data_IF_760871730573
#
_entry.id   IF_760871730573
#
_cell.length_a   1.000
_cell.length_b   1.000
_cell.length_c   1.000
_cell.angle_alpha   90.00
_cell.angle_beta   90.00
_cell.angle_gamma   90.00
#
_symmetry.space_group_name_H-M   'P 1'
#
loop_
_entity.id
_entity.type
_entity.pdbx_description
1 polymer ?
#
# COMPACT_ATOMS: atom_id res chain seq x y z
N UNK A 1 4.30 27.56 12.64
CA UNK A 1 4.81 27.59 11.03
C UNK A 1 2.99 27.84 10.52
N UNK A 2 2.84 28.58 9.70
CA UNK A 2 1.75 28.69 8.89
C UNK A 2 1.68 28.26 7.59
N UNK A 3 1.03 26.75 7.27
CA UNK A 3 1.56 26.06 5.80
C UNK A 3 0.20 26.05 5.37
N UNK A 4 0.18 26.38 3.74
CA UNK A 4 -0.99 26.21 2.93
C UNK A 4 -1.08 24.71 2.17
N UNK A 5 -2.06 23.64 2.44
CA UNK A 5 -1.79 22.44 1.82
C UNK A 5 -2.75 22.01 0.98
N UNK A 6 -3.66 22.88 0.33
CA UNK A 6 -4.61 22.97 -0.63
C UNK A 6 -5.09 24.18 -0.57
N UNK A 7 -5.69 24.52 -1.80
CA UNK A 7 -6.31 25.90 -1.63
C UNK A 7 -7.34 26.15 -0.95
N UNK A 8 -7.14 27.52 -0.11
CA UNK A 8 -7.61 27.40 1.51
C UNK A 8 -8.10 26.76 2.16
N UNK A 9 -7.28 26.05 2.70
CA UNK A 9 -7.14 24.89 3.94
C UNK A 9 -5.06 25.63 4.09
N UNK A 10 -5.65 26.12 5.11
CA UNK A 10 -4.34 26.28 6.25
C UNK A 10 -4.47 25.06 7.41
N UNK A 11 -3.07 24.92 7.70
CA UNK A 11 -2.65 24.21 8.78
C UNK A 11 -1.66 25.07 9.64
N UNK A 12 -1.39 24.82 10.92
CA UNK A 12 -0.40 25.18 11.51
C UNK A 12 0.53 23.75 12.24
N UNK A 13 1.65 23.89 11.66
CA UNK A 13 2.61 22.83 11.30
C UNK A 13 3.61 23.11 13.00
N UNK A 14 4.05 22.40 13.92
CA UNK A 14 5.09 22.46 15.19
C UNK A 14 6.25 21.76 14.39
N UNK A 15 7.32 22.11 14.66
CA UNK A 15 8.70 21.20 13.76
C UNK A 15 9.93 21.91 14.38
N UNK A 16 10.91 21.18 14.78
CA UNK A 16 11.97 20.87 15.17
C UNK A 16 13.38 21.33 13.94
N UNK A 17 12.80 21.24 12.88
CA UNK A 17 13.18 21.72 11.37
C UNK A 17 13.39 22.97 11.23
N UNK A 18 14.57 23.99 11.45
CA UNK A 18 14.13 25.00 11.26
C UNK A 18 15.20 26.21 10.07
N UNK A 19 15.95 25.10 9.54
CA UNK A 19 16.47 25.52 8.44
C UNK A 19 15.88 24.70 6.50
N UNK A 20 14.82 24.31 6.87
CA UNK A 20 14.28 24.30 5.47
C UNK A 20 13.07 25.27 5.14
N UNK A 21 13.04 25.68 3.93
CA UNK A 21 12.24 26.51 3.40
C UNK A 21 10.85 26.38 3.65
N UNK A 22 9.58 27.49 3.65
CA UNK A 22 8.40 27.08 3.85
C UNK A 22 8.08 26.23 2.88
N UNK A 23 8.72 26.37 1.59
CA UNK A 23 8.19 25.59 0.59
C UNK A 23 7.89 23.86 0.54
N UNK A 24 9.04 23.85 1.71
CA UNK A 24 9.50 22.13 1.85
C UNK A 24 8.14 21.38 2.49
N UNK A 25 7.44 22.24 3.35
CA UNK A 25 6.89 21.74 4.36
C UNK A 25 5.62 21.16 4.14
N UNK A 26 4.85 21.61 2.91
CA UNK A 26 3.88 21.08 2.56
C UNK A 26 3.98 19.41 1.76
N UNK A 27 5.06 19.41 0.92
CA UNK A 27 4.90 18.27 0.63
C UNK A 27 6.17 17.45 1.75
N UNK A 28 6.65 17.70 2.71
CA UNK A 28 7.02 16.80 3.93
C UNK A 28 5.84 16.54 4.96
N UNK A 29 4.66 17.75 5.10
CA UNK A 29 3.48 17.29 5.65
C UNK A 29 2.49 16.17 4.76
N UNK A 30 2.90 15.93 3.45
CA UNK A 30 2.39 14.85 2.44
C UNK A 30 2.53 13.32 2.86
N UNK A 31 3.87 14.12 3.20
CA UNK A 31 4.25 11.92 3.83
C UNK A 31 3.58 11.42 4.36
N UNK A 32 3.32 12.22 5.18
CA UNK A 32 1.86 11.56 6.58
C UNK A 32 0.92 11.25 6.48
N UNK A 33 0.47 11.47 4.93
CA UNK A 33 -0.28 10.64 4.77
C UNK A 33 -0.32 9.00 3.75
N UNK A 34 1.25 8.87 3.43
CA UNK A 34 2.20 7.35 3.40
C UNK A 34 1.54 6.52 4.43
N UNK A 35 1.81 7.02 5.64
CA UNK A 35 1.79 6.66 7.06
C UNK A 35 0.21 6.27 7.29
N UNK A 36 -0.83 7.03 7.12
CA UNK A 36 -2.49 6.59 7.13
C UNK A 36 -2.63 5.43 6.12
N UNK A 37 -2.13 5.45 4.49
CA UNK A 37 -2.53 4.38 3.95
C UNK A 37 -1.77 3.11 4.38
N UNK A 38 -0.79 3.08 4.95
CA UNK A 38 0.07 1.91 5.42
C UNK A 38 -0.83 1.45 6.51
N UNK A 39 -1.57 2.24 7.52
CA UNK A 39 -2.19 1.66 8.23
C UNK A 39 -3.70 1.03 8.16
N UNK A 40 -4.32 1.92 7.01
CA UNK A 40 -5.40 1.41 6.36
C UNK A 40 -5.06 0.52 5.29
N UNK A 41 -3.53 0.02 4.74
CA UNK A 41 -3.58 -1.00 4.77
C UNK A 41 -3.30 -2.61 5.35
N UNK A 42 -2.79 -2.01 6.29
CA UNK A 42 -2.64 -3.60 7.64
C UNK A 42 -3.86 -3.63 8.28
N UNK A 43 -4.88 -2.90 8.51
CA UNK A 43 -5.81 -2.95 8.95
C UNK A 43 -6.88 -4.05 8.03
N UNK A 44 -7.39 -3.03 6.99
CA UNK A 44 -8.34 -3.24 5.85
C UNK A 44 -7.99 -4.39 4.98
N UNK A 45 -6.48 -4.38 4.08
CA UNK A 45 -6.35 -5.00 3.05
C UNK A 45 -5.72 -6.35 3.64
N UNK A 46 -4.52 -6.35 4.67
CA UNK A 46 -3.86 -7.39 5.58
C UNK A 46 -4.95 -7.95 6.68
N UNK A 47 -5.96 -7.34 6.81
CA UNK A 47 -7.31 -7.69 8.14
C UNK A 47 -6.16 -8.22 9.27
N UNK A 48 -4.82 -7.81 9.34
CA UNK A 48 -3.94 -7.54 10.46
C UNK A 48 -4.62 -8.65 11.79
N UNK A 49 -5.97 -7.96 12.23
CA UNK A 49 -6.83 -8.20 13.57
C UNK A 49 -7.99 -9.26 13.58
N UNK A 50 -7.79 -9.85 12.16
CA UNK A 50 -8.53 -11.31 11.86
C UNK A 50 -7.10 -12.41 11.86
N UNK A 51 -7.28 -12.74 13.49
CA UNK A 51 -6.20 -13.99 13.45
C UNK A 51 -7.18 -15.46 13.22
N UNK A 52 -6.62 -16.66 13.22
CA UNK A 52 -7.29 -17.70 13.30
C UNK A 52 -7.01 -18.80 13.94
N UNK A 53 -6.35 -18.00 15.20
CA UNK A 53 -5.49 -19.02 16.08
C UNK A 53 -6.49 -18.40 17.18
N UNK A 54 -6.97 -19.06 18.39
CA UNK A 54 -7.48 -19.15 19.68
C UNK A 54 -6.46 -19.02 20.84
N UNK A 55 -4.95 -19.24 20.95
CA UNK A 55 -3.89 -19.52 21.70
C UNK A 55 -2.96 -18.04 21.32
N UNK A 56 -2.57 -17.99 22.60
CA UNK A 56 -1.43 -16.70 22.64
C UNK A 56 0.18 -16.90 21.65
N UNK A 57 0.23 -17.97 21.47
CA UNK A 57 0.98 -18.41 20.94
C UNK A 57 0.71 -18.28 19.30
N UNK A 58 -0.17 -19.06 18.78
CA UNK A 58 -1.02 -19.05 17.61
C UNK A 58 -1.32 -18.03 17.33
N UNK A 59 -1.62 -16.79 17.85
CA UNK A 59 -1.90 -15.12 17.59
C UNK A 59 -1.05 -14.59 17.15
N UNK A 60 0.35 -15.08 17.90
CA UNK A 60 1.47 -14.41 17.85
C UNK A 60 2.36 -14.86 16.25
N UNK A 61 1.93 -16.20 16.09
CA UNK A 61 2.62 -16.88 14.67
C UNK A 61 1.41 -16.43 13.49
N UNK A 62 0.08 -16.12 13.30
CA UNK A 62 -0.48 -15.40 12.87
C UNK A 62 -0.04 -13.92 12.32
N UNK A 63 -0.06 -13.35 13.61
CA UNK A 63 0.39 -11.90 13.32
C UNK A 63 1.97 -12.22 12.34
N UNK A 64 3.03 -12.71 12.82
CA UNK A 64 4.08 -12.64 11.97
C UNK A 64 4.04 -13.01 10.19
N UNK A 65 3.40 -14.17 9.95
CA UNK A 65 2.83 -14.68 9.30
C UNK A 65 2.30 -13.24 8.20
N UNK A 66 1.53 -12.97 9.13
CA UNK A 66 0.77 -11.77 8.10
C UNK A 66 2.24 -10.61 7.68
N UNK A 67 2.90 -10.23 8.66
CA UNK A 67 3.37 -9.00 8.46
C UNK A 67 4.74 -9.74 7.42
N UNK A 68 5.23 -11.22 7.57
CA UNK A 68 5.63 -11.69 6.83
C UNK A 68 5.51 -11.43 4.68
N UNK A 69 4.34 -12.06 4.69
CA UNK A 69 3.26 -11.75 3.79
C UNK A 69 3.44 -10.34 2.85
N UNK A 70 2.89 -9.15 4.43
CA UNK A 70 2.86 -8.31 3.59
C UNK A 70 4.80 -7.71 2.88
N UNK A 71 5.54 -7.76 3.35
CA UNK A 71 7.40 -7.35 3.71
C UNK A 71 7.43 -8.42 2.13
N UNK A 72 7.04 -9.21 1.99
CA UNK A 72 7.49 -9.78 0.58
C UNK A 72 6.51 -9.57 -0.13
N UNK A 73 5.34 -9.13 -0.09
CA UNK A 73 4.40 -8.59 -1.39
C UNK A 73 4.70 -7.01 -1.88
N UNK A 74 5.69 -6.22 -0.53
CA UNK A 74 6.46 -4.99 -0.33
C UNK A 74 7.81 -4.77 -1.43
N UNK A 75 8.28 -5.82 -1.35
CA UNK A 75 9.34 -6.29 -2.24
C UNK A 75 8.63 -6.21 -3.59
N UNK A 76 8.13 -7.75 -3.96
CA UNK A 76 7.25 -7.98 -5.42
C UNK A 76 6.91 -6.58 -5.95
N UNK A 77 6.46 -6.07 -5.05
CA UNK A 77 5.80 -4.66 -5.65
C UNK A 77 6.68 -3.18 -6.05
N UNK A 78 8.00 -3.44 -4.93
CA UNK A 78 9.01 -2.46 -5.65
C UNK A 78 10.15 -2.60 -6.88
N UNK A 79 9.85 -4.28 -7.37
CA UNK A 79 10.61 -4.91 -8.62
C UNK A 79 9.45 -4.91 -9.36
N UNK A 80 8.62 -4.93 -9.04
CA UNK A 80 7.28 -4.64 -10.84
C UNK A 80 7.07 -3.42 -10.77
N UNK A 81 7.43 -2.35 -9.82
CA UNK A 81 6.82 -1.07 -10.28
C UNK A 81 7.91 -0.60 -11.02
N UNK A 82 9.40 -1.07 -10.34
CA UNK A 82 10.80 -0.49 -11.21
C UNK A 82 10.88 -1.12 -12.74
N UNK A 83 10.27 -2.53 -13.05
CA UNK A 83 10.32 -2.53 -14.20
C UNK A 83 9.54 -2.46 -15.01
N UNK A 84 8.27 -1.95 -14.26
CA UNK A 84 6.81 -1.02 -14.91
C UNK A 84 7.62 0.25 -15.20
N UNK A 85 8.12 1.08 -14.80
CA UNK A 85 8.63 2.21 -14.83
C UNK A 85 9.63 2.53 -15.94
N UNK A 86 10.43 1.47 -15.87
CA UNK A 86 11.64 1.20 -17.44
C UNK A 86 10.87 0.75 -18.52
N UNK A 87 10.04 0.18 -18.63
CA UNK A 87 8.71 -0.36 -19.85
C UNK A 87 7.63 1.10 -20.09
N UNK A 88 7.70 2.13 -19.32
CA UNK A 88 7.16 2.94 -19.57
C UNK A 88 7.22 3.82 -20.12
N UNK A 89 8.87 4.37 -19.86
CA UNK A 89 10.08 5.38 -20.14
C UNK A 89 9.80 6.26 -21.48
N UNK A 90 9.38 4.86 -22.51
CA UNK A 90 9.87 5.30 -24.05
C UNK A 90 7.86 4.85 -24.45
N UNK A 91 7.19 5.18 -23.78
CA UNK A 91 5.73 5.03 -24.18
C UNK A 91 4.75 6.68 -23.82
N UNK A 92 4.45 7.29 -24.72
CA UNK A 92 2.78 8.67 -24.66
C UNK A 92 2.20 7.15 -23.81
N UNK A 93 1.96 7.30 -23.11
CA UNK A 93 0.96 7.11 -22.18
C UNK A 93 -0.03 8.29 -21.46
N UNK A 94 -1.48 8.61 -21.78
CA UNK A 94 -1.91 9.67 -20.84
C UNK A 94 -1.75 9.51 -18.86
N UNK A 95 -1.22 8.80 -18.65
CA UNK A 95 -0.78 8.20 -17.34
C UNK A 95 -0.06 7.67 -17.03
N UNK A 96 0.64 7.85 -15.88
CA UNK A 96 1.67 6.61 -15.66
C UNK A 96 0.97 5.99 -14.64
N UNK A 97 1.64 4.37 -14.99
CA UNK A 97 0.86 3.47 -14.40
C UNK A 97 1.69 2.30 -12.96
N UNK A 98 0.98 2.15 -11.97
CA UNK A 98 1.72 1.68 -10.71
C UNK A 98 1.21 -0.07 -10.61
N UNK A 99 1.92 -1.21 -9.97
CA UNK A 99 0.93 -2.24 -9.94
C UNK A 99 -0.09 -2.12 -8.67
N UNK A 100 -1.18 -2.86 -8.93
CA UNK A 100 -2.07 -3.02 -7.57
C UNK A 100 -1.86 -3.83 -5.73
N UNK A 101 -0.87 -3.26 -5.56
CA UNK A 101 -0.66 -3.61 -3.95
C UNK A 101 -1.33 -4.51 -3.44
N UNK A 102 -2.94 -4.45 -3.23
CA UNK A 102 -3.76 -5.44 -2.77
C UNK A 102 -3.64 -7.05 -3.57
N UNK A 103 -3.81 -6.51 -4.72
CA UNK A 103 -3.96 -7.71 -5.67
C UNK A 103 -2.34 -8.58 -5.79
N UNK A 104 -1.09 -7.80 -5.40
CA UNK A 104 -0.17 -8.45 -4.83
C UNK A 104 -0.08 -8.98 -3.69
N UNK A 105 -0.73 -8.77 -2.99
CA UNK A 105 -1.01 -8.89 -1.53
C UNK A 105 -1.44 -10.62 -1.25
N UNK A 106 -2.75 -10.29 -2.31
CA UNK A 106 -3.30 -11.76 -2.51
C UNK A 106 -2.57 -12.94 -2.74
N UNK A 107 -1.93 -12.38 -4.05
CA UNK A 107 -0.89 -13.57 -4.62
C UNK A 107 0.06 -13.61 -4.04
N UNK A 108 0.73 -12.89 -2.95
CA UNK A 108 1.50 -13.57 -2.35
C UNK A 108 1.25 -14.26 -1.18
N UNK A 109 -0.32 -14.20 -0.55
CA UNK A 109 -0.68 -14.79 0.32
C UNK A 109 -0.85 -16.10 -0.07
N UNK A 110 -1.85 -16.21 -1.10
CA UNK A 110 -2.40 -17.49 -1.79
C UNK A 110 -0.86 -18.54 -2.29
N UNK A 111 0.05 -17.62 -2.23
CA UNK A 111 1.38 -18.35 -2.68
C UNK A 111 2.61 -18.80 -1.44
N UNK A 112 2.42 -18.34 -0.22
CA UNK A 112 3.29 -17.90 0.73
C UNK A 112 3.30 -19.18 1.05
N UNK A 113 3.24 -20.25 1.52
CA UNK A 113 3.65 -21.65 1.34
C UNK A 113 4.04 -22.04 0.53
N UNK A 114 4.02 -21.90 -0.99
CA UNK A 114 4.66 -22.40 -1.86
C UNK A 114 6.01 -21.92 -1.87
N UNK A 115 6.04 -20.17 -1.58
CA UNK A 115 7.62 -19.74 -1.97
C UNK A 115 8.91 -19.98 -0.60
N UNK A 116 8.17 -19.96 0.62
CA UNK A 116 8.60 -20.95 1.80
C UNK A 116 9.31 -22.28 2.02
N UNK A 117 8.34 -23.41 1.44
CA UNK A 117 8.71 -24.43 1.72
C UNK A 117 7.98 -25.49 1.00
N UNK A 118 8.33 -24.59 -0.81
CA UNK A 118 7.88 -25.14 -2.21
C UNK A 118 9.20 -26.53 -2.49
N UNK A 119 8.95 -26.90 -3.18
CA UNK A 119 9.83 -27.87 -3.58
C UNK A 119 11.05 -27.50 -5.35
N UNK A 120 9.50 -26.52 -5.76
CA UNK A 120 9.96 -25.36 -6.74
C UNK A 120 11.07 -25.07 -6.54
N UNK A 121 12.01 -23.74 -7.38
CA UNK A 121 13.30 -23.31 -7.31
C UNK A 121 11.68 -21.97 -7.50
N UNK A 122 12.49 -21.07 -6.26
CA UNK A 122 11.99 -19.91 -5.98
C UNK A 122 11.89 -19.09 -6.69
N UNK A 123 13.04 -19.05 -7.22
CA UNK A 123 13.55 -17.94 -8.50
C UNK A 123 12.54 -17.95 -9.64
N UNK A 124 11.52 -19.22 -9.88
CA UNK A 124 10.55 -19.34 -10.63
C UNK A 124 9.45 -18.90 -10.45
N UNK A 125 9.13 -19.10 -8.74
CA UNK A 125 7.89 -19.11 -8.70
C UNK A 125 7.60 -17.03 -8.00
N UNK A 126 9.15 -16.41 -7.95
CA UNK A 126 8.94 -14.99 -7.94
C UNK A 126 8.66 -14.95 -9.00
N UNK A 127 9.32 -14.56 -9.86
CA UNK A 127 8.87 -14.49 -11.46
C UNK A 127 7.50 -14.40 -12.06
N UNK A 128 7.23 -15.67 -11.31
CA UNK A 128 5.80 -15.85 -11.95
C UNK A 128 4.67 -15.45 -11.70
N UNK A 129 5.17 -14.93 -9.84
CA UNK A 129 3.82 -14.03 -9.53
C UNK A 129 4.19 -12.41 -9.71
N UNK A 130 5.50 -12.32 -9.90
CA UNK A 130 5.77 -10.65 -10.26
C UNK A 130 4.93 -10.50 -11.68
N UNK A 131 5.29 -11.28 -12.72
CA UNK A 131 4.47 -11.18 -13.76
C UNK A 131 3.00 -10.73 -13.90
N UNK A 132 2.48 -12.00 -12.96
CA UNK A 132 0.99 -11.58 -12.49
C UNK A 132 0.83 -10.20 -12.05
N UNK A 133 1.68 -9.78 -11.10
CA UNK A 133 1.10 -8.42 -10.57
C UNK A 133 1.29 -7.65 -11.19
N UNK A 134 2.47 -7.34 -12.54
CA UNK A 134 2.83 -6.36 -13.53
C UNK A 134 1.25 -6.23 -14.18
N UNK A 135 0.80 -7.09 -14.61
CA UNK A 135 -0.70 -7.28 -15.08
C UNK A 135 -1.65 -6.50 -14.55
N UNK A 136 -1.90 -6.38 -13.56
CA UNK A 136 -3.02 -5.77 -12.70
C UNK A 136 -2.30 -4.35 -12.27
N UNK A 137 -2.19 -3.51 -13.34
CA UNK A 137 -1.62 -2.14 -12.87
C UNK A 137 -2.69 -1.22 -13.05
N UNK A 138 -2.51 -0.14 -12.10
CA UNK A 138 -3.60 1.16 -11.52
C UNK A 138 -2.99 2.31 -12.21
N UNK A 139 -3.60 3.41 -12.85
CA UNK A 139 -3.46 4.75 -13.11
C UNK A 139 -3.29 5.74 -11.64
N UNK A 140 -1.85 6.21 -11.71
CA UNK A 140 -1.63 7.03 -10.99
C UNK A 140 -2.23 8.63 -11.78
N UNK A 141 -3.22 9.05 -10.64
CA UNK A 141 -3.45 10.29 -11.09
C UNK A 141 -3.71 11.56 -10.27
N UNK A 142 -2.24 12.27 -10.58
CA UNK A 142 -2.02 13.13 -9.69
C UNK A 142 -3.33 14.43 -9.29
N UNK A 143 -3.62 15.26 -8.34
CA UNK A 143 -4.43 15.89 -7.52
C UNK A 143 -5.54 15.00 -8.04
N UNK A 144 -5.77 13.80 -7.71
CA UNK A 144 -7.09 13.17 -7.45
C UNK A 144 -7.72 13.71 -5.76
N UNK A 145 -8.73 14.71 -5.49
CA UNK A 145 -9.84 14.68 -4.63
C UNK A 145 -10.92 14.66 -4.58
N UNK A 146 -12.10 14.11 -3.23
CA UNK A 146 -13.41 13.91 -3.84
C UNK A 146 -14.09 14.29 -2.79
N UNK A 147 -14.61 15.66 -2.92
CA UNK A 147 -15.83 16.15 -1.79
C UNK A 147 -16.31 15.20 -0.85
N UNK A 148 -15.90 15.45 0.34
CA UNK A 148 -16.36 14.62 1.56
C UNK A 148 -18.10 14.79 1.40
N UNK A 149 -18.40 14.05 0.90
CA UNK A 149 -20.19 13.52 0.91
C UNK A 149 -20.15 12.69 2.75
N UNK A 150 -20.71 13.51 3.42
CA UNK A 150 -21.39 13.65 4.45
C UNK A 150 -21.88 12.11 4.45
N UNK A 151 -21.86 10.63 5.01
CA UNK A 151 -22.58 9.64 5.08
C UNK A 151 -23.68 9.27 5.82
N UNK A 152 -24.74 9.24 5.81
CA UNK A 152 -25.94 8.81 7.52
C UNK A 152 -24.54 8.13 8.25
N UNK A 153 -24.78 8.82 9.83
CA UNK A 153 -24.01 7.81 10.78
C UNK A 153 -24.72 6.39 10.73
N UNK A 154 -24.16 5.58 9.96
CA UNK A 154 -24.19 4.01 10.69
C UNK A 154 -23.94 3.35 11.77
N UNK A 155 -24.20 2.95 12.59
CA UNK A 155 -23.73 2.28 13.63
C UNK A 155 -22.65 1.74 13.39
N UNK A 156 -22.68 1.10 12.18
CA UNK A 156 -21.77 0.40 11.76
C UNK A 156 -21.11 0.31 10.35
N UNK A 157 -19.70 1.16 10.17
CA UNK A 157 -19.42 0.89 8.87
C UNK A 157 -19.47 -0.22 7.67
N UNK A 158 -20.11 0.13 6.36
CA UNK A 158 -20.38 -1.29 5.40
C UNK A 158 -18.95 -1.68 5.06
N UNK A 159 -18.65 -2.70 5.47
CA UNK A 159 -17.15 -2.71 4.69
C UNK A 159 -16.58 -2.98 3.94
N UNK A 160 -15.15 -2.78 3.77
CA UNK A 160 -14.40 -2.78 2.39
C UNK A 160 -14.34 -4.50 2.35
N UNK A 161 -14.06 -4.62 0.97
CA UNK A 161 -15.04 -5.98 0.68
C UNK A 161 -13.24 -6.49 1.03
N UNK A 162 -12.53 -7.88 1.22
CA UNK A 162 -11.82 -8.29 1.59
C UNK A 162 -10.96 -8.55 0.47
N UNK A 163 -9.56 -8.25 0.28
CA UNK A 163 -8.81 -8.58 -1.06
C UNK A 163 -8.89 -10.52 -1.09
N UNK A 164 -9.61 -10.28 -2.17
CA UNK A 164 -9.37 -12.14 -2.47
C UNK A 164 -8.46 -11.98 -3.77
#
# INVERSE_FOLDING_TARGET
MKVELAPGKTEYLLTSLEQLPLSDFQPLYHQRWGVEMGLDFYKNGLQLENFSAKTVLGVQQDFQAHLLAANLSALLVADANQELAQEQADKHHQHCYKVNRAVALGLVQDNLASLLLGKQPVEELYDRIKQKIKRRKQAIRPNRSYPRKRKLNYKFHLNKRPVL
#
